data_IF_634578859228
#
_entry.id   IF_634578859228
#
_cell.length_a   1.000
_cell.length_b   1.000
_cell.length_c   1.000
_cell.angle_alpha   90.00
_cell.angle_beta   90.00
_cell.angle_gamma   90.00
#
_symmetry.space_group_name_H-M   'P 1'
#
loop_
_entity.id
_entity.type
_entity.pdbx_description
1 polymer ?
#
# COMPACT_ATOMS: atom_id res chain seq x y z
N UNK A 1 -2.26 -9.21 14.25
CA UNK A 1 -1.28 -9.12 13.30
C UNK A 1 -0.33 -9.90 12.72
N UNK A 2 0.28 -9.80 11.51
CA UNK A 2 0.80 -10.89 10.92
C UNK A 2 1.59 -11.57 11.74
N UNK A 3 2.13 -10.76 12.69
CA UNK A 3 3.52 -11.02 13.50
C UNK A 3 2.92 -11.90 14.46
N UNK A 4 1.35 -12.00 14.28
CA UNK A 4 0.76 -13.01 16.04
C UNK A 4 0.55 -13.78 15.51
N UNK A 5 0.15 -14.15 14.70
CA UNK A 5 -0.60 -15.63 13.53
C UNK A 5 0.46 -16.71 14.37
N UNK A 6 0.03 -17.49 15.30
CA UNK A 6 0.80 -18.54 14.97
C UNK A 6 0.35 -19.32 14.20
N UNK A 7 0.99 -20.10 12.95
CA UNK A 7 1.19 -21.01 12.14
C UNK A 7 1.67 -21.97 12.79
N UNK A 8 1.20 -23.49 12.28
CA UNK A 8 1.75 -24.51 12.96
C UNK A 8 3.19 -24.74 11.58
N UNK A 9 3.46 -24.59 10.32
CA UNK A 9 4.15 -24.78 9.45
C UNK A 9 5.81 -23.36 9.06
N UNK A 10 4.88 -22.67 9.35
CA UNK A 10 5.22 -21.03 8.70
C UNK A 10 5.80 -20.31 10.08
N UNK A 11 7.22 -19.68 9.87
CA UNK A 11 7.40 -18.46 10.74
C UNK A 11 7.49 -17.07 9.58
N UNK A 12 6.33 -16.11 10.09
CA UNK A 12 6.26 -15.39 9.21
C UNK A 12 7.28 -14.04 9.36
N UNK A 13 7.53 -13.72 8.70
CA UNK A 13 8.51 -12.00 8.82
C UNK A 13 8.00 -11.36 8.39
N UNK A 14 6.76 -10.46 8.64
CA UNK A 14 6.14 -9.06 7.49
C UNK A 14 6.71 -8.05 7.76
N UNK A 15 7.16 -7.48 6.29
CA UNK A 15 8.22 -6.38 6.60
C UNK A 15 6.82 -4.96 6.05
N UNK A 16 6.74 -3.46 6.41
CA UNK A 16 5.73 -2.89 5.69
C UNK A 16 6.83 -2.21 5.17
N UNK A 17 6.11 -1.94 3.90
CA UNK A 17 6.75 -1.06 2.71
C UNK A 17 5.72 0.19 1.93
N UNK A 18 6.28 1.13 2.41
CA UNK A 18 5.42 2.48 1.47
C UNK A 18 6.09 2.67 0.20
N UNK A 19 5.25 2.95 -0.17
CA UNK A 19 5.94 3.23 -1.58
C UNK A 19 6.18 4.72 -2.13
N UNK A 20 5.14 5.46 -1.53
CA UNK A 20 4.96 6.78 -1.82
C UNK A 20 5.88 7.87 -1.99
N UNK A 21 6.08 8.35 -3.07
CA UNK A 21 7.17 9.56 -3.71
C UNK A 21 8.49 8.53 -3.85
N UNK A 22 8.59 7.57 -4.02
CA UNK A 22 9.92 6.20 -3.98
C UNK A 22 10.28 6.72 -5.48
N UNK A 23 11.54 7.02 -6.04
CA UNK A 23 11.74 7.36 -7.03
C UNK A 23 12.44 5.76 -7.99
N UNK A 24 12.75 5.38 -9.18
CA UNK A 24 13.21 4.52 -10.06
C UNK A 24 14.40 3.86 -9.55
N UNK A 25 15.28 5.25 -9.05
CA UNK A 25 16.81 5.27 -9.27
C UNK A 25 17.17 4.65 -8.35
N UNK A 26 16.24 5.09 -7.17
CA UNK A 26 16.29 4.57 -5.68
C UNK A 26 15.51 3.27 -5.39
N UNK A 27 14.41 2.96 -5.71
CA UNK A 27 14.08 1.69 -5.70
C UNK A 27 14.58 0.75 -4.90
N UNK A 28 15.40 -0.45 -5.44
CA UNK A 28 16.21 -1.35 -4.62
C UNK A 28 16.54 -1.04 -3.44
N UNK A 29 17.26 0.35 -3.50
CA UNK A 29 18.06 0.47 -2.29
C UNK A 29 16.65 1.10 -0.95
N UNK A 30 15.88 1.42 -1.55
CA UNK A 30 14.72 1.84 -0.60
C UNK A 30 14.02 0.69 0.33
N UNK A 31 13.20 -0.92 -0.66
CA UNK A 31 13.41 -2.32 -0.26
C UNK A 31 14.67 -2.77 0.61
N UNK A 32 15.19 -2.74 -0.01
CA UNK A 32 16.66 -3.37 1.27
C UNK A 32 16.57 -2.74 2.51
N UNK A 33 16.86 -1.57 2.30
CA UNK A 33 16.64 -0.39 3.60
C UNK A 33 15.14 -0.77 4.62
N UNK A 34 14.32 -0.82 4.07
CA UNK A 34 12.78 -1.42 4.91
C UNK A 34 12.95 -2.85 5.62
N UNK A 35 14.11 -3.59 4.45
CA UNK A 35 14.18 -5.29 5.16
C UNK A 35 15.40 -5.25 5.91
N UNK A 36 16.23 -4.62 5.92
CA UNK A 36 17.37 -4.50 6.69
C UNK A 36 16.84 -3.75 8.44
N UNK A 37 16.65 -2.60 8.07
CA UNK A 37 15.43 -2.39 9.39
C UNK A 37 14.72 -3.14 10.06
N UNK A 38 13.57 -3.79 9.57
CA UNK A 38 12.91 -4.59 9.76
C UNK A 38 13.87 -6.02 10.61
N UNK A 39 14.91 -6.64 9.86
CA UNK A 39 15.55 -7.67 10.38
C UNK A 39 16.51 -7.82 11.56
N UNK A 40 17.22 -6.43 11.51
CA UNK A 40 18.00 -5.63 12.75
C UNK A 40 17.06 -5.98 14.04
N UNK A 41 15.90 -5.94 14.06
CA UNK A 41 15.11 -5.27 15.06
C UNK A 41 13.86 -6.54 15.40
N UNK A 42 14.69 -8.05 14.68
CA UNK A 42 13.84 -9.41 14.96
C UNK A 42 14.35 -9.28 15.98
N UNK A 43 15.47 -10.19 16.09
CA UNK A 43 17.00 -10.65 17.15
C UNK A 43 17.84 -9.91 17.49
N UNK A 44 18.87 -9.72 18.18
CA UNK A 44 20.39 -9.65 18.49
C UNK A 44 21.11 -10.98 18.33
N UNK A 45 20.69 -11.81 17.56
CA UNK A 45 21.46 -13.20 16.94
C UNK A 45 22.36 -13.23 16.48
N UNK A 46 23.89 -13.58 16.95
CA UNK A 46 25.11 -13.64 16.44
C UNK A 46 25.35 -13.43 14.50
N UNK A 47 24.29 -14.52 14.06
CA UNK A 47 24.17 -14.86 12.54
C UNK A 47 23.43 -13.46 12.21
N UNK A 48 22.69 -13.14 12.90
CA UNK A 48 21.67 -11.76 11.80
C UNK A 48 22.93 -10.96 12.19
N UNK A 49 23.10 -10.11 13.15
CA UNK A 49 24.39 -9.58 12.86
C UNK A 49 25.31 -9.35 12.08
N UNK A 50 26.35 -10.21 11.93
CA UNK A 50 27.38 -10.65 11.21
C UNK A 50 27.04 -10.69 9.65
N UNK A 51 25.40 -11.07 9.41
CA UNK A 51 25.05 -11.23 7.95
C UNK A 51 24.44 -9.88 7.56
N UNK A 52 23.75 -8.75 8.34
CA UNK A 52 23.89 -7.64 8.13
C UNK A 52 25.00 -7.01 8.16
N UNK A 53 25.99 -6.63 8.75
CA UNK A 53 26.79 -6.26 7.81
C UNK A 53 28.13 -6.28 7.27
N UNK A 54 27.69 -7.49 6.83
CA UNK A 54 28.28 -8.44 5.13
C UNK A 54 27.44 -7.49 4.01
N UNK A 55 26.62 -6.46 4.25
CA UNK A 55 25.91 -6.00 3.10
C UNK A 55 26.14 -5.29 2.20
N UNK A 56 26.07 -4.86 1.08
CA UNK A 56 26.14 -4.21 -0.01
C UNK A 56 25.87 -2.68 0.08
N UNK A 57 24.65 -3.10 0.55
CA UNK A 57 23.53 -1.82 0.80
C UNK A 57 24.92 -0.63 2.09
N UNK A 58 25.47 -0.94 3.14
CA UNK A 58 26.25 -0.19 3.56
C UNK A 58 27.35 0.44 3.10
N UNK A 59 27.70 -0.31 1.50
CA UNK A 59 29.05 0.20 0.63
C UNK A 59 28.75 0.83 -0.37
N UNK A 60 27.09 0.72 -0.94
CA UNK A 60 27.30 0.97 -2.49
C UNK A 60 26.42 2.33 -2.15
N UNK A 61 26.60 3.38 -3.21
CA UNK A 61 25.59 4.68 -2.86
C UNK A 61 24.47 4.05 -3.11
N UNK A 62 23.30 5.01 -2.48
CA UNK A 62 21.74 5.08 -2.86
C UNK A 62 21.38 5.02 -4.43
N UNK A 63 22.40 5.93 -5.28
CA UNK A 63 21.90 6.06 -6.71
C UNK A 63 22.68 4.35 -7.62
N UNK A 64 23.80 4.32 -6.95
CA UNK A 64 24.63 3.13 -7.71
C UNK A 64 23.95 1.74 -7.17
N UNK A 65 22.97 1.41 -6.12
CA UNK A 65 22.27 0.20 -5.71
C UNK A 65 21.19 -0.30 -6.50
N UNK A 66 22.04 -1.48 -7.62
CA UNK A 66 20.85 -2.03 -8.29
C UNK A 66 20.53 -3.22 -8.32
N UNK A 67 19.22 -3.50 -8.84
CA UNK A 67 18.76 -5.09 -8.74
C UNK A 67 20.33 -5.88 -8.59
N UNK A 68 21.07 -5.80 -8.73
CA UNK A 68 22.27 -6.89 -8.88
C UNK A 68 22.59 -7.07 -6.96
N UNK A 69 22.63 -5.77 -6.43
CA UNK A 69 23.49 -5.77 -5.08
C UNK A 69 21.92 -6.05 -4.77
N UNK A 70 20.60 -5.82 -4.61
CA UNK A 70 19.56 -6.17 -3.97
C UNK A 70 19.39 -7.27 -4.02
N UNK A 71 19.63 -8.36 -5.21
CA UNK A 71 19.41 -9.60 -4.77
C UNK A 71 20.74 -10.23 -4.12
N UNK A 72 21.89 -9.89 -4.35
CA UNK A 72 23.04 -10.55 -3.61
C UNK A 72 22.89 -10.10 -1.90
N UNK A 73 22.28 -9.09 -1.37
CA UNK A 73 21.84 -8.56 -0.13
C UNK A 73 20.82 -9.41 0.78
N UNK A 74 19.69 -9.67 -0.74
CA UNK A 74 18.69 -10.61 0.31
C UNK A 74 18.49 -11.62 0.22
N UNK A 75 19.84 -12.59 -0.43
CA UNK A 75 20.11 -13.86 -0.40
C UNK A 75 21.00 -14.39 1.16
N UNK A 76 21.92 -12.80 1.40
CA UNK A 76 22.60 -12.96 2.33
C UNK A 76 21.24 -12.92 3.80
N UNK A 77 20.17 -11.91 3.70
CA UNK A 77 19.84 -11.77 5.04
C UNK A 77 19.11 -13.18 4.93
N UNK A 78 17.82 -13.55 3.77
CA UNK A 78 17.04 -15.05 3.64
C UNK A 78 17.88 -15.89 4.17
N UNK A 79 19.22 -16.33 4.34
CA UNK A 79 20.01 -17.40 4.34
C UNK A 79 19.80 -17.25 6.19
N UNK A 80 20.55 -16.16 6.71
CA UNK A 80 20.56 -15.52 7.85
C UNK A 80 19.14 -15.47 8.79
N UNK A 81 18.14 -15.64 8.32
CA UNK A 81 16.96 -15.53 8.48
C UNK A 81 16.70 -17.37 8.65
N UNK A 82 16.71 -18.22 7.82
CA UNK A 82 16.72 -19.01 7.61
C UNK A 82 17.64 -20.47 9.15
N UNK A 83 18.51 -19.78 8.98
CA UNK A 83 19.53 -20.19 9.85
C UNK A 83 18.49 -19.82 11.19
N UNK A 84 18.40 -18.91 11.79
CA UNK A 84 18.03 -17.81 12.47
C UNK A 84 16.44 -18.61 13.03
N UNK A 85 15.95 -19.07 12.14
CA UNK A 85 13.88 -20.23 12.12
C UNK A 85 14.63 -21.01 12.91
N UNK A 86 15.86 -21.81 12.00
CA UNK A 86 15.81 -23.77 12.37
C UNK A 86 16.31 -23.83 13.79
N UNK A 87 17.02 -22.38 14.76
CA UNK A 87 17.29 -22.37 16.03
C UNK A 87 15.88 -21.90 16.50
N UNK A 88 15.04 -21.35 16.54
CA UNK A 88 14.21 -20.37 17.55
C UNK A 88 13.04 -20.97 17.18
N UNK A 89 12.65 -21.87 15.95
CA UNK A 89 11.18 -22.60 15.38
C UNK A 89 11.31 -23.62 14.54
N UNK A 90 12.12 -24.14 15.57
CA UNK A 90 12.28 -25.55 14.64
C UNK A 90 11.08 -26.52 14.19
N UNK A 91 11.15 -26.33 12.79
CA UNK A 91 10.23 -27.22 12.33
C UNK A 91 9.02 -26.40 11.41
N UNK A 92 9.04 -24.89 11.24
CA UNK A 92 8.58 -24.27 10.86
C UNK A 92 9.69 -24.01 9.29
N UNK A 93 8.69 -23.61 8.56
CA UNK A 93 9.50 -22.57 7.45
C UNK A 93 9.27 -21.14 7.11
N UNK A 94 10.54 -20.85 6.83
CA UNK A 94 10.53 -19.26 6.93
C UNK A 94 9.87 -18.15 5.65
N UNK A 95 8.78 -17.26 6.01
CA UNK A 95 7.90 -16.73 5.08
C UNK A 95 8.17 -15.50 5.42
N UNK A 96 9.46 -14.62 4.51
CA UNK A 96 9.71 -13.40 4.69
C UNK A 96 8.57 -12.65 3.58
N UNK A 97 7.07 -11.67 4.33
CA UNK A 97 6.34 -11.41 3.26
C UNK A 97 6.20 -9.71 3.37
N UNK A 98 6.54 -9.03 2.27
CA UNK A 98 6.65 -7.58 1.52
C UNK A 98 4.97 -7.25 1.85
N UNK A 99 4.64 -5.90 2.30
CA UNK A 99 3.32 -5.55 2.40
C UNK A 99 3.67 -4.17 1.82
N UNK A 100 3.46 -4.77 0.62
CA UNK A 100 4.11 -2.89 -0.26
C UNK A 100 2.65 -2.17 -0.56
N UNK A 101 2.35 -0.96 -0.08
CA UNK A 101 1.47 -0.10 -0.07
C UNK A 101 1.75 0.82 -1.48
N UNK A 102 1.13 1.64 -1.62
CA UNK A 102 0.89 2.40 -3.02
C UNK A 102 2.13 2.02 -4.96
N UNK A 103 1.41 0.79 -4.62
CA UNK A 103 2.36 -0.14 -5.75
C UNK A 103 1.83 0.20 -6.83
N UNK A 104 0.81 1.28 -7.08
CA UNK A 104 0.91 2.11 -8.04
C UNK A 104 2.06 2.89 -8.75
N UNK A 105 2.82 3.43 -8.00
CA UNK A 105 3.92 4.11 -8.42
C UNK A 105 4.85 3.72 -9.40
N UNK A 106 5.23 1.93 -8.98
CA UNK A 106 6.00 1.01 -10.15
C UNK A 106 5.33 1.23 -11.70
N UNK A 107 4.12 1.58 -11.96
CA UNK A 107 3.30 2.07 -13.21
C UNK A 107 4.21 2.89 -13.80
N UNK A 108 4.54 4.15 -13.28
CA UNK A 108 5.40 5.16 -13.65
C UNK A 108 7.09 4.96 -13.66
N UNK A 109 7.50 3.78 -13.25
CA UNK A 109 9.05 3.25 -13.86
C UNK A 109 9.30 2.53 -15.32
N UNK A 110 9.94 2.56 -15.57
CA UNK A 110 11.27 1.99 -16.92
C UNK A 110 10.32 0.36 -16.61
N UNK A 111 10.55 -0.02 -17.87
CA UNK A 111 10.26 -1.51 -18.07
C UNK A 111 11.11 -2.47 -17.84
N UNK A 112 12.25 -1.59 -17.67
CA UNK A 112 13.43 -2.99 -16.92
C UNK A 112 12.88 -2.97 -15.55
N UNK A 113 12.90 -1.99 -14.85
CA UNK A 113 13.00 -1.64 -13.22
C UNK A 113 11.83 -2.50 -12.80
N UNK A 114 10.54 -2.86 -13.72
CA UNK A 114 9.49 -3.31 -13.52
C UNK A 114 9.73 -5.17 -13.28
N UNK A 115 10.60 -5.56 -14.96
CA UNK A 115 10.98 -6.68 -14.92
C UNK A 115 11.60 -7.31 -14.15
N UNK A 116 12.64 -6.66 -13.36
CA UNK A 116 13.74 -6.84 -12.33
C UNK A 116 12.47 -7.16 -10.95
N UNK A 117 11.91 -6.57 -10.99
CA UNK A 117 11.20 -6.74 -9.74
C UNK A 117 10.54 -7.86 -9.83
N UNK A 118 9.94 -7.86 -11.03
CA UNK A 118 8.92 -9.54 -11.70
C UNK A 118 10.12 -10.67 -11.05
N UNK A 119 11.47 -10.64 -11.57
CA UNK A 119 12.49 -11.81 -11.24
C UNK A 119 12.97 -12.22 -9.87
N UNK A 120 12.59 -10.64 -8.77
CA UNK A 120 13.22 -11.48 -7.58
C UNK A 120 11.76 -12.39 -7.09
N UNK A 121 10.18 -12.34 -7.84
CA UNK A 121 9.46 -13.38 -6.62
C UNK A 121 9.58 -14.67 -7.83
N UNK A 122 9.86 -14.76 -8.54
CA UNK A 122 9.96 -16.19 -9.39
C UNK A 122 10.46 -17.28 -9.61
N UNK A 123 11.83 -16.42 -9.19
CA UNK A 123 12.83 -18.16 -9.07
C UNK A 123 13.86 -18.26 -7.68
N UNK A 124 14.45 -17.17 -7.57
CA UNK A 124 15.80 -17.42 -6.29
C UNK A 124 15.06 -17.68 -4.86
N UNK A 125 13.94 -16.85 -5.02
CA UNK A 125 12.87 -16.69 -3.55
C UNK A 125 11.95 -17.69 -3.34
N UNK A 126 11.01 -18.06 -4.41
CA UNK A 126 10.05 -17.90 -4.11
C UNK A 126 9.36 -19.01 -2.89
N UNK A 127 9.75 -19.60 -2.63
CA UNK A 127 9.98 -20.48 -1.70
C UNK A 127 9.76 -19.74 -0.37
N UNK A 128 10.64 -18.47 0.02
CA UNK A 128 10.71 -18.03 1.44
C UNK A 128 10.08 -16.76 0.88
N UNK A 129 10.19 -16.07 0.15
CA UNK A 129 9.81 -14.61 -0.43
C UNK A 129 8.14 -14.80 -1.05
N UNK A 130 7.48 -13.71 -0.19
CA UNK A 130 5.80 -13.23 -0.53
C UNK A 130 5.91 -12.15 -0.61
N UNK A 131 4.30 -11.56 -1.01
CA UNK A 131 4.64 -10.23 -1.60
C UNK A 131 2.52 -9.92 -1.52
N UNK A 132 2.08 -8.92 -0.68
CA UNK A 132 1.16 -8.67 -0.56
C UNK A 132 1.26 -6.76 -1.06
N UNK A 133 0.61 -6.48 -2.06
CA UNK A 133 0.67 -5.18 -2.83
C UNK A 133 -0.83 -4.52 -2.15
N UNK A 134 -0.81 -3.31 -2.01
CA UNK A 134 -2.15 -2.57 -2.17
C UNK A 134 -1.73 -0.95 -2.80
N UNK A 135 -3.20 -1.01 -4.13
CA UNK A 135 -2.49 0.47 -5.04
C UNK A 135 -4.10 0.13 -5.65
N UNK A 136 -4.29 1.60 -5.88
CA UNK A 136 -5.69 1.81 -6.67
C UNK A 136 -6.39 1.58 -8.29
N UNK A 137 -5.17 1.44 -8.92
CA UNK A 137 -5.14 0.75 -10.39
C UNK A 137 -4.19 0.16 -10.88
N UNK A 138 -4.00 -1.21 -10.40
CA UNK A 138 -3.04 -1.81 -11.55
C UNK A 138 -3.50 -1.37 -12.94
N UNK A 139 -2.58 -0.78 -13.80
CA UNK A 139 -3.29 0.11 -15.15
C UNK A 139 -2.68 -1.97 -16.64
N UNK A 140 -4.70 -1.99 -16.82
CA UNK A 140 -4.56 -3.03 -17.20
C UNK A 140 -4.61 -2.88 -18.66
N UNK A 141 -3.91 -1.15 -19.23
CA UNK A 141 -3.74 -0.87 -20.49
C UNK A 141 -3.16 -1.90 -21.04
N UNK A 142 -2.76 -1.98 -22.49
CA UNK A 142 -1.05 -2.04 -23.05
C UNK A 142 -1.22 -4.08 -24.20
N UNK A 143 -1.09 -3.48 -25.16
CA UNK A 143 -0.85 -4.35 -26.36
C UNK A 143 0.62 -4.55 -26.31
N UNK A 144 0.83 -5.55 -24.86
CA UNK A 144 2.35 -6.01 -25.09
C UNK A 144 2.29 -7.36 -25.40
N UNK A 145 3.92 -8.34 -25.99
CA UNK A 145 4.51 -9.21 -25.86
C UNK A 145 4.34 -10.13 -24.22
N UNK A 146 4.80 -9.22 -23.51
CA UNK A 146 5.64 -9.89 -22.40
C UNK A 146 4.14 -9.78 -21.45
N UNK A 147 4.09 -10.69 -20.47
CA UNK A 147 3.22 -10.57 -19.34
C UNK A 147 3.62 -9.77 -18.29
N UNK A 148 2.81 -8.55 -17.46
CA UNK A 148 2.96 -7.64 -16.71
C UNK A 148 3.22 -8.39 -15.58
N UNK A 149 3.69 -7.34 -14.64
CA UNK A 149 4.31 -8.23 -13.34
C UNK A 149 3.15 -8.99 -12.62
N UNK A 150 2.02 -7.29 -12.21
CA UNK A 150 0.91 -7.39 -11.63
C UNK A 150 0.34 -9.52 -12.01
N UNK A 151 0.58 -9.97 -13.06
CA UNK A 151 0.48 -11.47 -13.26
C UNK A 151 0.58 -13.01 -12.29
N UNK A 152 1.78 -11.80 -11.42
CA UNK A 152 2.86 -12.70 -10.18
C UNK A 152 1.19 -12.69 -8.98
N UNK A 153 0.30 -11.53 -8.88
CA UNK A 153 -0.44 -11.41 -7.99
C UNK A 153 -1.71 -11.83 -8.35
N UNK A 154 -2.45 -12.60 -7.06
CA UNK A 154 -3.57 -13.10 -6.89
C UNK A 154 -4.57 -11.20 -6.72
N UNK A 155 -4.96 -10.88 -7.37
CA UNK A 155 -6.37 -9.81 -7.28
C UNK A 155 -7.13 -10.37 -6.80
N UNK A 156 -7.15 -9.63 -5.28
CA UNK A 156 -8.73 -9.09 -4.51
C UNK A 156 -8.99 -7.93 -4.64
N UNK A 157 -10.26 -7.93 -5.55
CA UNK A 157 -10.99 -6.99 -5.26
C UNK A 157 -11.66 -6.50 -3.69
N UNK A 158 -11.48 -5.15 -3.65
CA UNK A 158 -12.25 -4.62 -2.01
C UNK A 158 -13.09 -4.22 -2.69
N UNK A 159 -14.26 -5.29 -2.43
CA UNK A 159 -15.70 -4.51 -2.14
C UNK A 159 -16.18 -3.62 -1.41
N UNK A 160 -17.14 -2.77 -1.92
CA UNK A 160 -17.67 -1.77 -1.25
C UNK A 160 -18.55 -1.93 0.27
N UNK A 161 -18.42 -1.36 0.93
CA UNK A 161 -18.93 -1.57 1.94
C UNK A 161 -20.73 -2.16 1.99
N UNK A 162 -20.88 -3.40 2.75
CA UNK A 162 -22.29 -3.10 3.00
C UNK A 162 -23.25 -2.14 3.88
N UNK A 163 -24.45 -2.29 3.80
CA UNK A 163 -25.38 -0.87 4.52
C UNK A 163 -24.48 -0.89 6.12
N UNK A 164 -25.17 -1.68 6.46
CA UNK A 164 -24.62 -1.99 8.36
C UNK A 164 -23.25 -1.55 8.26
N UNK A 165 -21.54 -2.12 7.61
CA UNK A 165 -20.92 -1.64 7.80
C UNK A 165 -20.76 0.20 7.54
N UNK A 166 -20.96 0.23 6.57
CA UNK A 166 -21.03 1.80 6.24
C UNK A 166 -21.73 2.65 7.30
N UNK A 167 -22.91 2.48 7.77
CA UNK A 167 -23.30 2.51 9.20
C UNK A 167 -22.50 2.89 10.30
N UNK A 168 -21.65 1.62 10.38
CA UNK A 168 -20.57 1.60 11.52
C UNK A 168 -19.13 2.19 11.43
N UNK A 169 -18.91 2.07 9.89
CA UNK A 169 -17.93 2.89 9.73
C UNK A 169 -18.06 4.59 10.40
N UNK A 170 -19.27 5.20 9.97
CA UNK A 170 -19.71 6.59 10.09
C UNK A 170 -19.81 6.86 11.58
N UNK A 171 -20.75 6.26 12.35
CA UNK A 171 -21.16 6.26 13.68
C UNK A 171 -20.25 5.77 14.30
N UNK A 172 -19.77 4.84 14.63
CA UNK A 172 -18.75 4.13 15.48
C UNK A 172 -17.38 5.36 16.11
N UNK A 173 -17.09 6.24 15.54
CA UNK A 173 -15.69 7.01 15.68
C UNK A 173 -16.66 7.98 16.58
N UNK A 174 -17.60 8.33 15.99
CA UNK A 174 -17.94 10.01 16.77
C UNK A 174 -19.55 9.41 17.74
N UNK A 175 -20.00 8.50 17.99
CA UNK A 175 -20.88 8.43 18.65
C UNK A 175 -21.13 8.87 19.91
N UNK A 176 -19.58 9.40 20.70
CA UNK A 176 -19.67 10.06 22.30
C UNK A 176 -19.47 11.38 21.96
N UNK A 177 -19.56 12.02 20.32
CA UNK A 177 -19.60 13.80 19.99
C UNK A 177 -20.65 14.02 19.50
N UNK A 178 -20.93 13.18 18.36
CA UNK A 178 -21.64 14.03 17.85
C UNK A 178 -23.10 13.09 17.17
N UNK A 179 -24.38 12.66 16.57
CA UNK A 179 -25.05 11.89 16.45
C UNK A 179 -25.34 12.18 14.46
N UNK A 180 -25.70 11.38 13.67
CA UNK A 180 -26.75 11.70 12.76
C UNK A 180 -28.16 11.60 12.40
N UNK A 181 -28.61 12.23 11.87
CA UNK A 181 -30.11 12.06 11.07
C UNK A 181 -30.17 10.72 10.08
N UNK A 182 -30.81 10.31 10.69
CA UNK A 182 -31.49 8.64 9.65
C UNK A 182 -31.13 8.92 8.37
N UNK A 183 -31.41 10.39 7.69
CA UNK A 183 -31.57 10.69 6.48
C UNK A 183 -30.37 11.02 5.93
N UNK A 184 -29.40 11.42 6.85
CA UNK A 184 -27.89 11.69 6.78
C UNK A 184 -27.26 10.73 6.26
N UNK A 185 -27.49 9.75 7.16
CA UNK A 185 -26.53 8.34 6.61
C UNK A 185 -27.03 8.02 5.74
N UNK A 186 -28.50 7.61 5.33
CA UNK A 186 -28.65 6.83 4.17
C UNK A 186 -28.53 7.91 2.43
N UNK A 187 -28.52 8.87 2.90
CA UNK A 187 -27.58 9.85 1.43
C UNK A 187 -26.67 9.68 1.42
N UNK A 188 -25.69 9.93 2.78
CA UNK A 188 -23.99 9.91 2.20
C UNK A 188 -23.98 8.55 2.05
N UNK A 189 -24.50 6.96 2.40
CA UNK A 189 -24.68 5.66 1.37
C UNK A 189 -24.73 5.60 0.17
N UNK A 190 -25.50 6.52 -0.07
CA UNK A 190 -26.19 6.35 -1.04
C UNK A 190 -24.86 7.00 -2.32
N UNK A 191 -25.07 7.96 -2.15
CA UNK A 191 -23.64 9.11 -3.06
C UNK A 191 -22.33 8.50 -2.84
N UNK A 192 -21.88 7.77 -2.24
CA UNK A 192 -20.63 6.95 -1.60
C UNK A 192 -20.28 5.88 -2.48
N UNK A 193 -21.75 5.29 -2.82
CA UNK A 193 -21.79 3.66 -2.97
C UNK A 193 -21.23 2.35 -2.50
N UNK A 194 -21.14 3.29 -0.59
CA UNK A 194 -20.62 2.10 0.00
C UNK A 194 -18.74 2.11 0.19
N UNK A 195 -18.22 2.90 -0.54
CA UNK A 195 -16.86 3.31 -0.89
C UNK A 195 -16.24 3.89 0.53
N UNK A 196 -15.66 3.37 1.02
CA UNK A 196 -14.99 3.70 2.25
C UNK A 196 -14.07 5.22 2.10
N UNK A 197 -13.39 5.08 1.41
CA UNK A 197 -12.73 6.81 1.16
C UNK A 197 -14.03 7.46 1.00
N UNK A 198 -14.87 7.47 0.12
CA UNK A 198 -15.72 8.24 -0.03
C UNK A 198 -16.82 8.46 1.27
N UNK A 199 -16.94 7.07 1.46
CA UNK A 199 -18.01 7.76 3.22
C UNK A 199 -17.91 8.25 3.91
N UNK A 200 -16.00 8.10 4.44
CA UNK A 200 -15.13 9.35 5.05
C UNK A 200 -15.19 10.66 4.67
N UNK A 201 -14.99 11.08 3.19
CA UNK A 201 -14.95 11.84 2.46
C UNK A 201 -16.36 13.07 2.74
N UNK A 202 -17.10 12.39 2.93
CA UNK A 202 -18.42 12.97 2.86
C UNK A 202 -18.56 13.64 4.65
N UNK A 203 -18.49 12.12 5.23
CA UNK A 203 -18.03 12.22 6.98
C UNK A 203 -17.74 13.58 7.24
N UNK A 204 -16.58 13.52 7.01
CA UNK A 204 -15.49 14.79 7.11
C UNK A 204 -16.48 16.22 6.72
N UNK A 205 -16.45 16.29 5.64
CA UNK A 205 -17.60 17.91 4.98
C UNK A 205 -18.73 17.90 5.87
N UNK A 206 -19.68 17.19 6.17
CA UNK A 206 -20.73 17.11 6.79
C UNK A 206 -20.53 17.60 8.33
N UNK A 207 -19.35 17.27 8.74
CA UNK A 207 -18.79 17.22 10.52
C UNK A 207 -18.76 18.67 10.01
N UNK A 208 -17.25 18.97 9.26
CA UNK A 208 -17.63 20.68 9.30
C UNK A 208 -18.54 21.61 8.86
N UNK A 209 -19.78 21.40 8.08
CA UNK A 209 -21.00 21.97 7.96
C UNK A 209 -21.78 22.13 9.03
N UNK A 210 -21.60 21.09 10.26
CA UNK A 210 -22.41 21.14 11.11
C UNK A 210 -21.55 21.50 12.37
N UNK A 211 -20.58 21.73 12.39
CA UNK A 211 -19.71 22.64 13.17
C UNK A 211 -19.81 23.93 13.02
N UNK A 212 -19.65 24.54 11.89
CA UNK A 212 -19.76 25.84 11.17
C UNK A 212 -21.32 26.26 11.86
N UNK A 213 -22.05 25.27 11.86
CA UNK A 213 -23.09 25.95 12.69
C UNK A 213 -23.41 25.59 13.67
N UNK A 214 -22.38 25.40 14.84
CA UNK A 214 -22.49 25.22 16.42
C UNK A 214 -23.34 24.38 16.84
N UNK A 215 -23.37 23.08 15.65
CA UNK A 215 -24.68 21.90 16.47
C UNK A 215 -23.98 20.94 16.93
N UNK A 216 -24.37 19.59 17.26
CA UNK A 216 -23.81 18.22 17.44
C UNK A 216 -24.53 17.06 16.71
N UNK A 217 -25.48 17.64 15.65
CA UNK A 217 -26.33 16.52 15.32
C UNK A 217 -26.02 17.30 13.71
N UNK A 218 -25.48 16.04 13.18
CA UNK A 218 -25.72 16.27 11.43
C UNK A 218 -26.56 15.89 11.01
N UNK A 219 -27.09 16.73 9.73
CA UNK A 219 -28.54 16.91 9.42
C UNK A 219 -28.30 16.46 7.88
N UNK A 220 -29.69 15.87 7.31
CA UNK A 220 -29.47 15.76 5.69
C UNK A 220 -28.97 17.23 5.41
N UNK A 221 -29.42 18.53 5.34
CA UNK A 221 -28.38 19.59 4.48
C UNK A 221 -27.28 19.74 4.82
N UNK A 222 -26.49 19.16 5.81
CA UNK A 222 -25.24 19.19 6.29
C UNK A 222 -24.68 18.30 4.74
N UNK A 223 -25.07 17.04 5.20
CA UNK A 223 -24.26 16.30 4.01
C UNK A 223 -24.93 16.66 2.49
N UNK A 224 -26.04 17.20 2.54
CA UNK A 224 -25.98 17.61 0.97
C UNK A 224 -25.76 18.53 0.55
N UNK A 225 -24.96 20.01 1.28
CA UNK A 225 -23.98 20.52 1.46
C UNK A 225 -22.28 20.75 0.89
N UNK A 226 -22.08 19.31 1.69
CA UNK A 226 -20.94 18.26 1.69
C UNK A 226 -20.85 17.81 -0.12
N UNK A 227 -21.99 17.05 -0.23
CA UNK A 227 -21.92 16.79 -1.93
C UNK A 227 -22.09 17.85 -2.75
N UNK A 228 -22.03 18.78 -2.75
CA UNK A 228 -22.08 20.11 -3.69
C UNK A 228 -20.78 20.34 -3.64
N UNK A 229 -19.80 20.63 -2.41
CA UNK A 229 -18.27 21.13 -2.23
C UNK A 229 -18.01 19.82 -3.12
N UNK A 230 -17.83 18.49 -2.47
CA UNK A 230 -17.09 17.23 -3.65
C UNK A 230 -17.33 17.32 -4.87
N UNK A 231 -18.67 17.65 -4.85
CA UNK A 231 -18.68 17.34 -6.72
C UNK A 231 -18.27 18.56 -7.63
N UNK A 232 -18.06 19.57 -6.74
CA UNK A 232 -17.52 21.24 -7.25
C UNK A 232 -15.51 20.48 -7.01
N UNK A 233 -15.16 20.40 -6.19
CA UNK A 233 -13.66 19.50 -5.87
C UNK A 233 -13.18 18.51 -7.00
N UNK A 234 -14.37 17.47 -7.11
CA UNK A 234 -14.25 16.46 -8.30
C UNK A 234 -13.97 16.92 -9.97
N UNK A 235 -15.10 18.29 -10.42
CA UNK A 235 -14.71 18.58 -11.70
C UNK A 235 -14.15 20.25 -11.79
N UNK A 236 -13.39 20.26 -10.63
CA UNK A 236 -12.15 21.32 -10.71
C UNK A 236 -10.65 20.68 -11.00
N UNK A 237 -10.87 19.50 -10.29
CA UNK A 237 -9.38 18.20 -10.79
C UNK A 237 -9.90 17.70 -12.25
N UNK A 238 -10.90 17.46 -12.40
CA UNK A 238 -10.95 17.17 -14.20
C UNK A 238 -11.00 17.94 -15.34
N UNK A 239 -10.82 19.57 -14.66
CA UNK A 239 -11.00 20.80 -15.52
C UNK A 239 -9.71 20.74 -15.90
N UNK A 240 -8.49 20.90 -14.19
CA UNK A 240 -6.98 20.99 -14.49
C UNK A 240 -6.08 19.92 -15.43
N UNK A 241 -6.69 18.52 -15.07
CA UNK A 241 -6.20 17.57 -16.21
C UNK A 241 -6.55 17.65 -17.57
N UNK A 242 -7.73 18.29 -17.91
CA UNK A 242 -8.12 18.69 -19.51
C UNK A 242 -7.69 19.75 -20.27
N UNK A 243 -6.84 20.55 -18.93
CA UNK A 243 -6.05 22.19 -19.64
C UNK A 243 -4.76 21.67 -19.65
N UNK A 244 -4.00 20.26 -18.96
CA UNK A 244 -2.76 20.04 -19.03
C UNK A 244 -2.96 19.16 -20.20
N UNK A 245 -3.85 18.65 -21.23
CA UNK A 245 -4.07 18.16 -21.55
C UNK A 245 -4.07 18.36 -23.05
N UNK A 246 -4.54 19.55 -22.98
CA UNK A 246 -4.50 20.98 -24.29
C UNK A 246 -3.61 21.61 -24.75
N UNK A 247 -2.57 21.78 -23.67
CA UNK A 247 -1.39 22.53 -23.81
C UNK A 247 -0.48 21.69 -24.61
N UNK A 248 -0.34 20.80 -24.27
CA UNK A 248 0.65 19.26 -25.34
C UNK A 248 0.14 19.17 -26.60
N UNK A 249 -1.04 19.49 -27.31
CA UNK A 249 -1.13 19.25 -28.67
C UNK A 249 -1.19 20.95 -28.93
N UNK A 250 0.00 21.03 -29.50
CA UNK A 250 0.82 22.20 -30.69
C UNK A 250 2.23 22.73 -30.78
N UNK A 251 2.66 21.90 -31.90
CA UNK A 251 3.80 21.97 -32.91
C UNK A 251 4.17 21.25 -33.71
N UNK A 252 3.97 21.59 -34.96
CA UNK A 252 4.58 20.60 -36.26
C UNK A 252 5.93 20.36 -36.01
#
# INVERSE_FOLDING_TARGET
>A
RLEEVEDPDYWFVPIFIDLEGTRQETFFHFLIEEIVHKVQNIDSSAELISAMEQLHYHNVARADYTDREFNRDLRTILRALQQHSEAHHPGKQLRLILLMDEMDVINGYDHLVQQQLRRIFMRDFAATLGAVVAGIQISREWDRIESPWYNLFNEIEVEPFAREQAIELLVEPVKNYYSYEPAALEFIIQQSEGRPFRLQQYALEAVTNMLAASRRRIKLTDVQAAHRSIQSSTNHAHQDEGLLRTVAASTQ
#
